data_IF_110203730134
#
_entry.id   IF_110203730134
#
_cell.length_a   1.000
_cell.length_b   1.000
_cell.length_c   1.000
_cell.angle_alpha   90.00
_cell.angle_beta   90.00
_cell.angle_gamma   90.00
#
_symmetry.space_group_name_H-M   'P 1'
#
loop_
_entity.id
_entity.type
_entity.pdbx_description
1 polymer ?
#
# COMPACT_ATOMS: atom_id res chain seq x y z
N UNK A 1 7.30 0.71 9.63
CA UNK A 1 6.97 0.33 7.98
C UNK A 1 7.22 1.02 7.03
N UNK A 2 6.77 2.44 7.53
CA UNK A 2 6.23 3.88 6.44
C UNK A 2 7.75 4.04 6.04
N UNK A 3 9.12 3.89 6.66
CA UNK A 3 9.98 4.30 6.16
C UNK A 3 10.33 3.36 4.77
N UNK A 4 10.55 2.20 5.05
CA UNK A 4 11.18 1.10 4.14
C UNK A 4 10.37 1.12 2.51
N UNK A 5 8.89 1.44 3.22
CA UNK A 5 7.86 2.18 1.82
C UNK A 5 8.46 3.24 1.09
N UNK A 6 8.89 4.74 2.20
CA UNK A 6 9.11 5.63 1.50
C UNK A 6 11.03 5.24 0.54
N UNK A 7 11.74 4.49 1.28
CA UNK A 7 12.94 4.40 0.55
C UNK A 7 12.86 3.28 -0.13
N UNK A 8 11.38 2.59 -0.77
CA UNK A 8 11.56 1.84 -2.07
C UNK A 8 10.94 2.69 -3.06
N UNK A 9 9.96 3.35 -2.66
CA UNK A 9 9.27 4.98 -3.52
C UNK A 9 10.59 5.61 -4.11
N UNK A 10 11.80 5.99 -3.37
CA UNK A 10 12.82 6.85 -3.72
C UNK A 10 13.62 6.13 -5.01
N UNK A 11 13.57 4.80 -4.95
CA UNK A 11 14.63 3.87 -5.73
C UNK A 11 13.46 3.13 -7.09
N UNK A 12 12.14 3.88 -6.78
CA UNK A 12 11.13 3.58 -7.95
C UNK A 12 10.21 2.45 -7.44
N UNK A 13 10.41 1.62 -7.26
CA UNK A 13 10.04 0.45 -6.43
C UNK A 13 8.44 0.03 -5.58
N UNK A 14 8.02 -1.01 -5.88
CA UNK A 14 6.56 -1.05 -5.34
C UNK A 14 6.90 -1.17 -3.66
N UNK A 15 6.16 -0.63 -2.95
CA UNK A 15 6.16 -0.25 -1.52
C UNK A 15 6.27 -1.80 -0.64
N UNK A 16 5.22 -2.85 -1.59
CA UNK A 16 4.96 -4.22 -0.96
C UNK A 16 6.29 -5.03 -0.99
N UNK A 17 6.95 -5.01 0.23
CA UNK A 17 8.30 -6.08 0.47
C UNK A 17 8.67 -6.70 -0.45
N UNK A 18 7.50 -7.66 -0.80
CA UNK A 18 7.30 -9.43 -1.84
C UNK A 18 7.71 -9.05 -3.03
N UNK A 19 7.23 -7.85 -3.32
CA UNK A 19 6.53 -7.61 -5.02
C UNK A 19 8.03 -6.78 -5.57
N UNK A 20 8.71 -7.13 -6.82
CA UNK A 20 9.74 -6.31 -7.31
C UNK A 20 9.31 -5.44 -8.94
N UNK A 21 7.98 -5.48 -8.65
CA UNK A 21 7.64 -4.26 -9.82
C UNK A 21 8.17 -2.56 -9.70
N UNK A 22 7.91 -2.30 -10.37
CA UNK A 22 8.30 -0.77 -10.62
C UNK A 22 7.63 -0.12 -10.53
N UNK A 23 7.14 1.00 -9.85
CA UNK A 23 6.37 2.15 -10.10
C UNK A 23 6.62 2.64 -11.06
N UNK A 24 5.73 2.63 -12.03
CA UNK A 24 6.00 3.49 -13.86
C UNK A 24 4.97 4.23 -13.58
N UNK A 25 4.48 5.07 -12.77
CA UNK A 25 3.46 6.06 -12.81
C UNK A 25 3.92 7.18 -11.59
N UNK A 26 4.36 8.17 -11.78
CA UNK A 26 4.65 9.14 -9.97
C UNK A 26 3.52 10.04 -10.46
N UNK A 27 2.57 10.05 -9.24
CA UNK A 27 1.67 10.31 -8.80
C UNK A 27 1.94 11.59 -8.20
N UNK A 28 1.51 12.80 -8.62
CA UNK A 28 1.88 13.72 -7.39
C UNK A 28 0.75 15.07 -6.89
N UNK A 29 -0.47 14.43 -7.22
CA UNK A 29 -1.68 14.61 -6.19
C UNK A 29 -1.64 13.45 -5.15
N UNK A 30 -2.33 15.10 -4.02
CA UNK A 30 -2.49 14.12 -2.50
C UNK A 30 -3.73 13.47 -2.25
N UNK A 31 -5.10 14.12 -2.96
CA UNK A 31 -5.57 13.76 -2.49
C UNK A 31 -6.65 13.89 -4.58
N UNK A 32 -7.38 12.37 -3.82
CA UNK A 32 -8.70 12.28 -4.92
C UNK A 32 -9.93 12.12 -4.81
N UNK A 33 -10.71 13.24 -5.67
CA UNK A 33 -11.97 13.67 -5.22
C UNK A 33 -13.37 12.35 -5.71
N UNK A 34 -14.13 11.84 -5.50
CA UNK A 34 -14.92 10.88 -5.88
C UNK A 34 -16.45 11.30 -5.66
N UNK A 35 -16.86 12.19 -6.55
CA UNK A 35 -18.06 12.66 -7.39
C UNK A 35 -18.83 11.45 -6.89
N UNK A 36 -18.61 10.73 -6.71
CA UNK A 36 -20.02 9.03 -7.23
C UNK A 36 -20.27 8.68 -5.76
N UNK A 37 -19.41 8.90 -4.97
CA UNK A 37 -19.09 8.74 -3.27
C UNK A 37 -19.64 9.84 -2.41
N UNK A 38 -19.14 11.10 -3.11
CA UNK A 38 -19.36 12.32 -2.33
C UNK A 38 -18.06 12.18 -1.55
N UNK A 39 -16.43 11.55 -1.52
CA UNK A 39 -15.69 11.80 -0.58
C UNK A 39 -14.41 11.76 -1.15
N UNK A 40 -13.53 12.50 -0.33
CA UNK A 40 -12.40 12.77 -0.62
C UNK A 40 -11.29 12.20 0.07
N UNK A 41 -10.30 11.23 -0.77
CA UNK A 41 -9.43 10.14 -0.08
C UNK A 41 -8.12 10.39 -0.19
N UNK A 42 -7.45 9.96 0.59
CA UNK A 42 -5.98 10.63 0.42
C UNK A 42 -5.14 9.69 0.09
N UNK A 43 -4.67 9.79 -0.96
CA UNK A 43 -3.67 8.61 -1.99
C UNK A 43 -2.11 8.62 -1.40
N UNK A 44 -1.82 9.26 -0.85
CA UNK A 44 -0.13 9.96 -0.34
C UNK A 44 0.55 8.07 -0.15
N UNK A 45 -0.15 7.79 0.80
CA UNK A 45 0.29 6.15 0.85
C UNK A 45 -0.01 5.08 -0.47
N UNK A 46 -1.18 5.00 -1.03
CA UNK A 46 -1.14 4.37 -2.11
C UNK A 46 -0.61 4.34 -3.59
N UNK A 47 -0.29 5.89 -3.22
CA UNK A 47 0.96 5.81 -4.28
C UNK A 47 2.36 5.10 -4.53
N UNK A 48 2.69 5.00 -3.59
CA UNK A 48 3.86 3.88 -3.37
C UNK A 48 3.24 2.69 -3.84
N UNK A 49 2.51 2.17 -4.58
CA UNK A 49 1.97 0.50 -4.87
C UNK A 49 1.77 0.41 -5.91
N UNK A 50 2.00 -0.55 -6.66
CA UNK A 50 1.96 -0.74 -8.21
C UNK A 50 0.55 -1.37 -7.92
N UNK A 51 -0.56 -1.63 -7.32
CA UNK A 51 -1.77 -2.23 -7.09
C UNK A 51 -2.49 -2.01 -6.15
N UNK A 52 -3.64 -2.37 -6.08
CA UNK A 52 -4.34 -2.25 -5.07
C UNK A 52 -4.73 -3.50 -3.96
N UNK A 53 -4.02 -4.88 -4.78
CA UNK A 53 -3.53 -6.02 -4.20
C UNK A 53 -2.15 -5.86 -3.19
N UNK A 54 -1.16 -5.21 -3.83
CA UNK A 54 -0.20 -4.91 -2.93
C UNK A 54 -0.21 -4.03 -1.62
N UNK A 55 -0.98 -3.11 -2.21
CA UNK A 55 -1.49 -2.34 -1.20
C UNK A 55 -2.22 -2.57 0.21
N UNK A 56 -3.22 -3.64 -0.27
CA UNK A 56 -3.82 -4.23 0.72
C UNK A 56 -2.97 -5.25 1.36
N UNK A 57 -1.95 -6.17 0.59
CA UNK A 57 -1.24 -6.99 1.01
C UNK A 57 -0.04 -6.27 1.98
N UNK A 58 0.30 -4.93 2.22
CA UNK A 58 0.98 -4.28 2.65
C UNK A 58 0.69 -4.11 3.97
N UNK A 59 -0.81 -3.38 3.67
CA UNK A 59 -1.54 -3.44 5.44
C UNK A 59 -1.68 -3.82 6.02
N UNK A 60 -2.04 -5.80 5.05
CA UNK A 60 -2.33 -6.91 6.47
C UNK A 60 -1.38 -7.09 7.03
N UNK A 61 0.46 -6.88 6.34
CA UNK A 61 1.30 -7.52 7.17
C UNK A 61 1.65 -6.28 7.98
N UNK A 62 1.60 -4.98 8.11
CA UNK A 62 1.65 -4.10 9.15
C UNK A 62 0.67 -3.96 9.79
N UNK A 63 -0.61 -4.58 9.95
CA UNK A 63 -1.52 -4.55 10.71
C UNK A 63 -1.00 -5.97 12.20
N UNK A 64 0.13 -6.86 11.54
CA UNK A 64 0.66 -7.52 11.94
C UNK A 64 1.81 -7.29 12.79
N UNK A 65 2.37 -6.14 12.41
CA UNK A 65 4.02 -5.68 13.22
C UNK A 65 3.96 -5.23 14.54
N UNK A 66 4.63 -5.78 15.24
CA UNK A 66 4.43 -5.25 16.89
C UNK A 66 4.96 -4.24 16.75
N UNK A 67 4.74 -3.20 17.51
CA UNK A 67 4.67 -1.48 17.94
C UNK A 67 5.58 -1.29 18.87
N UNK A 68 6.11 -1.98 19.66
CA UNK A 68 7.20 -2.39 20.56
C UNK A 68 8.42 -2.04 20.18
N UNK A 69 9.48 -1.61 20.61
CA UNK A 69 10.66 -1.60 20.15
C UNK A 69 11.71 -2.42 19.81
N UNK A 70 12.78 -2.54 18.71
CA UNK A 70 13.33 -3.67 18.52
C UNK A 70 14.25 -4.29 19.79
N UNK A 71 14.51 -3.43 20.79
CA UNK A 71 15.51 -4.31 22.26
C UNK A 71 14.23 -4.83 23.19
N UNK A 72 13.06 -4.56 22.76
CA UNK A 72 12.10 -5.42 23.43
C UNK A 72 12.02 -6.95 22.97
N UNK A 73 12.32 -7.30 22.04
CA UNK A 73 12.00 -9.07 21.51
C UNK A 73 12.45 -9.96 22.20
N UNK A 74 13.80 -10.05 22.74
CA UNK A 74 13.96 -10.65 23.51
C UNK A 74 13.24 -11.10 24.41
N UNK A 75 12.34 -10.16 25.43
CA UNK A 75 11.21 -10.32 25.97
C UNK A 75 9.88 -10.97 25.86
N UNK A 76 9.81 -10.63 24.59
CA UNK A 76 8.29 -10.46 24.28
C UNK A 76 8.06 -11.62 23.12
N UNK A 77 6.61 -12.32 23.47
CA UNK A 77 6.41 -13.35 22.03
C UNK A 77 5.97 -13.00 20.95
N UNK A 78 6.93 -13.21 20.32
CA UNK A 78 6.64 -12.80 18.33
C UNK A 78 5.80 -13.79 18.06
N UNK A 79 4.92 -12.66 17.20
CA UNK A 79 3.29 -13.39 16.76
C UNK A 79 4.03 -14.31 15.09
N UNK A 80 3.52 -15.32 15.28
CA UNK A 80 3.80 -16.00 13.27
C UNK A 80 2.95 -14.88 12.44
N UNK A 81 3.24 -14.29 12.07
CA UNK A 81 3.61 -13.21 10.14
C UNK A 81 2.95 -14.44 9.40
N UNK A 82 1.31 -13.70 9.07
CA UNK A 82 0.87 -14.31 7.85
C UNK A 82 0.90 -13.16 6.66
N UNK A 83 1.38 -13.90 5.43
CA UNK A 83 0.54 -13.46 4.23
C UNK A 83 -0.38 -13.22 3.71
N UNK A 84 -0.58 -12.11 2.97
CA UNK A 84 -2.00 -12.11 2.46
C UNK A 84 -2.04 -13.13 0.90
N UNK A 85 -2.88 -14.27 0.79
CA UNK A 85 -2.63 -14.85 -0.60
C UNK A 85 -3.19 -14.11 -1.53
N UNK A 86 -2.27 -14.31 -2.53
CA UNK A 86 -2.64 -14.24 -4.07
C UNK A 86 -3.91 -14.94 -4.76
N UNK A 87 -4.83 -14.81 -4.38
CA UNK A 87 -5.96 -15.68 -4.66
C UNK A 87 -6.27 -14.90 -6.38
N UNK A 88 -6.39 -15.60 -6.87
CA UNK A 88 -6.65 -15.00 -8.58
C UNK A 88 -7.99 -14.61 -9.10
N UNK A 89 -8.86 -14.09 -8.00
CA UNK A 89 -9.79 -13.37 -8.34
C UNK A 89 -10.16 -11.95 -7.25
N UNK A 90 -10.30 -10.94 -7.71
CA UNK A 90 -10.53 -9.74 -7.12
C UNK A 90 -12.23 -10.01 -6.77
N UNK A 91 -12.17 -10.32 -5.43
CA UNK A 91 -13.63 -9.54 -4.60
C UNK A 91 -13.11 -8.88 -4.24
N UNK A 92 -13.60 -7.42 -4.86
CA UNK A 92 -14.16 -6.22 -4.43
C UNK A 92 -14.56 -6.30 -3.19
N UNK A 93 -14.24 -5.47 -2.12
CA UNK A 93 -14.68 -4.16 -1.54
C UNK A 93 -13.76 -4.36 -0.29
N UNK A 94 -13.05 -2.75 -0.23
CA UNK A 94 -12.91 -1.57 0.82
C UNK A 94 -11.90 -0.54 -0.28
N UNK A 95 -12.69 0.36 -0.73
CA UNK A 95 -12.30 1.63 -0.76
C UNK A 95 -11.40 1.52 -2.13
N UNK A 96 -11.42 0.75 -3.33
CA UNK A 96 -10.52 0.40 -4.50
C UNK A 96 -10.40 1.80 -5.18
N UNK A 97 -8.98 2.81 -4.53
CA UNK A 97 -9.46 4.14 -6.02
C UNK A 97 -8.18 3.56 -7.06
N UNK A 98 -8.82 3.26 -8.28
CA UNK A 98 -8.12 2.90 -9.47
C UNK A 98 -7.72 4.09 -9.78
N UNK A 99 -6.09 4.41 -9.20
CA UNK A 99 -5.42 5.23 -9.37
C UNK A 99 -5.23 5.61 -11.21
N UNK A 100 -5.99 4.99 -12.29
CA UNK A 100 -5.78 4.78 -13.50
C UNK A 100 -6.69 5.34 -14.24
N UNK A 101 -6.28 6.80 -13.85
CA UNK A 101 -7.17 7.33 -14.61
C UNK A 101 -6.42 8.04 -15.85
N UNK A 102 -6.01 7.65 -16.91
CA UNK A 102 -5.51 8.52 -18.05
C UNK A 102 -6.63 9.30 -18.40
N UNK A 103 -7.21 10.65 -18.11
CA UNK A 103 -6.53 11.67 -19.09
C UNK A 103 -6.44 12.89 -18.14
N UNK A 104 -5.00 13.27 -18.99
CA UNK A 104 -5.34 15.00 -18.93
C UNK A 104 -6.00 15.16 -20.93
N UNK A 105 -7.69 15.55 -19.92
CA UNK A 105 -7.79 16.22 -21.25
C UNK A 105 -7.96 18.00 -20.85
N UNK A 106 -6.97 18.58 -21.29
CA UNK A 106 -6.45 20.03 -21.40
C UNK A 106 -7.39 20.66 -20.75
#
# INVERSE_FOLDING_TARGET
>A
MEDVTEERAIVKLCGYVLCSNQLTVVIRQKYHISTRNNKVYDVSKRKNFCSSSCYAAANYLLEQMLESPLWMRDTEDIPVFQILPLSSKSTQCRDEIDVAAKEIFL
#
